data_IF_395233767975
#
_entry.id   IF_395233767975
#
_cell.length_a   1.000
_cell.length_b   1.000
_cell.length_c   1.000
_cell.angle_alpha   90.00
_cell.angle_beta   90.00
_cell.angle_gamma   90.00
#
_symmetry.space_group_name_H-M   'P 1'
#
loop_
_entity.id
_entity.type
_entity.pdbx_description
1 polymer ?
#
# COMPACT_ATOMS: atom_id res chain seq x y z
N UNK A 1 4.16 5.15 13.02
CA UNK A 1 4.81 4.22 12.29
C UNK A 1 5.56 4.50 10.86
N UNK A 2 6.54 3.71 10.77
CA UNK A 2 7.24 4.09 9.47
C UNK A 2 7.66 2.60 8.82
N UNK A 3 7.21 2.12 7.52
CA UNK A 3 7.94 1.48 6.72
C UNK A 3 8.29 1.77 5.75
N UNK A 4 9.60 0.55 5.25
CA UNK A 4 10.09 0.96 3.58
C UNK A 4 9.61 -0.35 2.97
N UNK A 5 8.98 -0.46 1.73
CA UNK A 5 8.42 -1.78 1.07
C UNK A 5 8.91 -1.71 -0.66
N UNK A 6 9.77 -2.98 -0.87
CA UNK A 6 9.98 -2.50 -2.26
C UNK A 6 9.26 -3.64 -2.78
N UNK A 7 8.62 -2.73 -4.02
CA UNK A 7 7.74 -3.33 -5.35
C UNK A 7 8.70 -4.27 -6.20
N UNK A 8 8.59 -4.78 -7.17
CA UNK A 8 8.60 -5.80 -7.75
C UNK A 8 9.71 -5.39 -8.72
N UNK A 9 9.08 -3.66 -9.60
CA UNK A 9 9.70 -2.98 -10.27
C UNK A 9 8.97 -1.29 -9.83
N UNK A 10 9.86 -0.66 -10.75
CA UNK A 10 9.30 1.08 -10.43
C UNK A 10 8.46 1.36 -10.82
N UNK A 11 7.68 0.85 -12.05
CA UNK A 11 5.73 1.01 -12.17
C UNK A 11 5.05 0.34 -10.87
N UNK A 12 5.43 -0.64 -10.71
CA UNK A 12 4.05 -1.09 -9.18
C UNK A 12 4.89 -0.32 -8.21
N UNK A 13 5.63 0.66 -7.71
CA UNK A 13 5.86 1.50 -6.40
C UNK A 13 5.40 2.71 -6.91
N UNK A 14 5.33 3.19 -8.32
CA UNK A 14 4.59 4.46 -8.68
C UNK A 14 3.14 4.13 -8.46
N UNK A 15 2.60 3.14 -9.01
CA UNK A 15 1.00 2.16 -8.63
C UNK A 15 1.18 1.93 -6.99
N UNK A 16 1.75 2.14 -6.50
CA UNK A 16 1.28 1.62 -4.97
C UNK A 16 1.17 3.11 -4.35
N UNK A 17 1.86 4.34 -4.37
CA UNK A 17 1.97 5.66 -4.01
C UNK A 17 0.77 6.20 -4.31
N UNK A 18 0.39 5.56 -5.64
CA UNK A 18 -0.82 6.93 -6.19
C UNK A 18 -1.94 5.88 -5.27
N UNK A 19 -2.37 4.81 -5.14
CA UNK A 19 -3.27 4.00 -4.47
C UNK A 19 -3.62 4.11 -2.99
N UNK A 20 -2.04 4.78 -2.28
CA UNK A 20 -2.20 5.24 -0.88
C UNK A 20 -2.67 6.18 -0.40
N UNK A 21 -2.75 7.20 -1.31
CA UNK A 21 -2.68 8.70 -0.68
C UNK A 21 -3.66 9.69 -1.95
N UNK A 22 -4.75 9.84 -1.14
CA UNK A 22 -5.11 11.84 -1.77
C UNK A 22 -4.83 12.80 -1.18
N UNK A 23 -4.17 13.08 -1.28
CA UNK A 23 -3.72 14.58 -1.10
C UNK A 23 -4.50 15.43 0.02
N UNK A 24 -5.91 15.19 -0.34
CA UNK A 24 -6.56 16.44 0.05
C UNK A 24 -7.45 15.91 0.89
N UNK A 25 -7.73 15.04 1.53
CA UNK A 25 -8.56 13.87 2.28
C UNK A 25 -7.45 13.25 3.53
N UNK A 26 -6.69 12.85 3.07
CA UNK A 26 -5.53 11.95 4.52
C UNK A 26 -6.20 10.82 4.61
N UNK A 27 -7.06 10.38 3.67
CA UNK A 27 -7.58 9.18 3.65
C UNK A 27 -7.00 8.10 2.15
N UNK A 28 -6.52 6.99 2.58
CA UNK A 28 -6.10 5.46 1.88
C UNK A 28 -7.69 5.78 0.85
N UNK A 29 -7.41 5.25 -0.43
CA UNK A 29 -8.15 5.03 -1.26
C UNK A 29 -8.50 3.38 -1.12
N UNK A 30 -7.83 2.76 -0.31
CA UNK A 30 -7.74 1.43 0.06
C UNK A 30 -8.72 1.03 1.13
N UNK A 31 -9.91 0.35 0.77
CA UNK A 31 -11.16 0.19 1.04
C UNK A 31 -10.84 -1.52 1.86
N UNK A 32 -9.93 -2.80 1.58
CA UNK A 32 -9.87 -4.03 1.73
C UNK A 32 -8.66 -4.38 1.08
N UNK A 33 -8.29 -5.48 1.17
CA UNK A 33 -7.62 -6.60 1.06
C UNK A 33 -8.29 -7.72 0.67
N UNK A 34 -8.56 -8.10 -0.83
CA UNK A 34 -8.93 -8.94 -1.38
C UNK A 34 -8.33 -10.38 -1.33
N UNK A 35 -7.09 -10.38 -1.24
CA UNK A 35 -6.40 -11.76 -1.74
C UNK A 35 -4.53 -11.37 -1.74
N UNK A 36 -4.04 -12.34 -1.26
CA UNK A 36 -2.64 -12.26 -0.59
C UNK A 36 -2.13 -13.64 -1.69
N UNK A 37 -1.06 -13.40 -2.99
CA UNK A 37 -0.44 -14.11 -3.37
C UNK A 37 1.26 -14.18 -3.26
N UNK A 38 1.67 -15.00 -2.66
CA UNK A 38 3.02 -14.51 -2.21
C UNK A 38 3.85 -13.38 -1.99
N UNK A 39 3.96 -12.73 -2.84
CA UNK A 39 4.40 -10.79 -3.15
C UNK A 39 3.13 -10.03 -3.88
N UNK A 40 2.37 -11.01 -4.26
CA UNK A 40 1.15 -9.91 -4.51
C UNK A 40 0.01 -9.96 -3.89
N UNK A 41 -0.31 -8.33 -3.26
CA UNK A 41 -1.17 -8.07 -2.93
C UNK A 41 -2.15 -7.55 -3.75
N UNK A 42 -3.93 -7.77 -3.77
CA UNK A 42 -4.72 -7.63 -4.77
C UNK A 42 -5.90 -6.54 -3.48
N UNK A 43 -5.91 -5.45 -3.74
CA UNK A 43 -6.70 -4.67 -2.78
C UNK A 43 -8.10 -3.95 -3.54
N UNK A 44 -9.18 -3.82 -3.02
CA UNK A 44 -10.16 -2.83 -3.12
C UNK A 44 -10.40 -1.44 -2.96
N UNK A 45 -11.07 -0.65 -4.04
CA UNK A 45 -10.56 0.84 -3.67
C UNK A 45 -12.16 1.30 -3.40
N UNK A 46 -12.02 2.91 -3.24
CA UNK A 46 -13.44 3.23 -2.93
C UNK A 46 -14.42 3.18 -4.44
N UNK A 47 -13.36 3.28 -5.73
CA UNK A 47 -14.78 3.22 -6.52
C UNK A 47 -15.11 1.97 -6.83
N UNK A 48 -14.56 1.06 -6.47
CA UNK A 48 -14.97 -0.25 -6.23
C UNK A 48 -14.08 -1.18 -7.04
N UNK A 49 -13.23 -0.31 -7.78
CA UNK A 49 -12.02 -1.07 -8.82
C UNK A 49 -11.17 -2.37 -7.68
N UNK A 50 -10.86 -3.52 -8.34
CA UNK A 50 -9.60 -4.18 -7.80
C UNK A 50 -8.75 -4.17 -8.76
N UNK A 51 -7.71 -3.51 -7.68
CA UNK A 51 -5.85 -3.67 -8.00
C UNK A 51 -5.07 -4.76 -7.47
N UNK A 52 -3.97 -5.38 -8.53
CA UNK A 52 -2.93 -5.99 -7.82
C UNK A 52 -1.22 -5.00 -7.59
N UNK A 53 -0.89 -4.87 -6.24
CA UNK A 53 -0.07 -4.34 -6.56
C UNK A 53 1.54 -5.84 -5.96
N UNK A 54 2.29 -6.15 -7.03
CA UNK A 54 3.20 -6.77 -6.81
C UNK A 54 4.31 -6.42 -6.26
N UNK A 55 5.35 -6.61 -4.76
CA UNK A 55 6.21 -6.29 -4.43
C UNK A 55 7.39 -7.41 -4.37
N UNK A 56 8.43 -7.10 -3.62
CA UNK A 56 9.58 -7.74 -4.50
C UNK A 56 9.72 -9.15 -3.90
N UNK A 57 9.30 -9.40 -2.66
CA UNK A 57 9.39 -10.62 -2.11
C UNK A 57 8.14 -10.82 -1.34
N UNK A 58 7.71 -12.22 -0.38
CA UNK A 58 6.72 -12.19 0.75
C UNK A 58 7.13 -11.70 1.97
N UNK A 59 8.60 -11.30 2.31
CA UNK A 59 8.68 -10.44 2.96
C UNK A 59 8.08 -9.36 2.94
N UNK A 60 8.43 -8.19 2.08
CA UNK A 60 8.02 -7.22 1.35
C UNK A 60 6.23 -7.14 1.53
N UNK A 61 5.56 -8.09 0.70
CA UNK A 61 3.96 -8.68 0.99
C UNK A 61 3.28 -8.88 1.81
N UNK A 62 4.06 -9.29 3.27
CA UNK A 62 3.69 -9.70 4.73
C UNK A 62 3.54 -8.51 5.56
N UNK A 63 4.45 -7.18 5.51
CA UNK A 63 5.35 -6.30 5.70
C UNK A 63 3.97 -5.41 5.33
N UNK A 64 3.88 -4.81 3.99
CA UNK A 64 3.05 -4.14 3.94
C UNK A 64 0.96 -4.82 4.12
N UNK A 65 1.16 -5.98 4.05
CA UNK A 65 -0.77 -6.51 4.16
C UNK A 65 -0.78 -6.23 6.24
N UNK A 66 0.08 -6.10 6.82
CA UNK A 66 0.52 -5.69 8.22
C UNK A 66 -0.20 -4.05 8.56
N UNK A 67 0.40 -3.62 7.67
CA UNK A 67 0.90 -2.48 7.80
C UNK A 67 -0.57 -1.56 7.42
N UNK A 68 -1.38 -1.93 5.89
CA UNK A 68 -2.17 -1.40 5.60
C UNK A 68 -3.39 -1.80 6.18
N UNK A 69 -3.64 -2.93 6.69
CA UNK A 69 -5.05 -3.70 7.86
C UNK A 69 -5.02 -2.62 8.70
N UNK A 70 -4.05 -2.53 9.62
CA UNK A 70 -4.59 -1.17 10.68
C UNK A 70 -5.25 0.17 10.01
N UNK A 71 -4.63 0.46 8.70
CA UNK A 71 -4.89 1.62 8.13
C UNK A 71 -6.58 1.38 7.84
N UNK A 72 -6.97 0.17 6.93
CA UNK A 72 -8.50 -0.18 7.03
C UNK A 72 -9.46 -0.41 7.77
N UNK A 73 -9.23 -0.66 9.07
CA UNK A 73 -9.91 -1.21 10.39
C UNK A 73 -9.52 0.23 11.04
N UNK A 74 -9.06 1.33 10.56
CA UNK A 74 -9.00 2.41 11.15
C UNK A 74 -8.60 3.03 12.53
N UNK A 75 -7.95 2.06 12.70
CA UNK A 75 -6.97 2.10 14.07
C UNK A 75 -5.59 3.34 13.77
N UNK A 76 -5.34 3.56 12.67
CA UNK A 76 -4.21 4.50 12.17
C UNK A 76 -4.35 5.01 10.94
N UNK A 77 -3.77 6.02 10.33
CA UNK A 77 -4.12 6.72 9.47
C UNK A 77 -2.74 7.45 8.90
N UNK A 78 -2.68 7.24 7.06
CA UNK A 78 -1.07 7.64 6.31
C UNK A 78 -1.47 9.04 6.38
N UNK A 79 0.00 9.31 6.63
CA UNK A 79 -0.02 10.93 7.02
C UNK A 79 1.49 11.25 5.68
N UNK A 80 1.70 10.33 5.43
CA UNK A 80 2.80 10.43 4.12
C UNK A 80 3.18 9.18 3.16
N UNK A 81 3.61 9.50 2.39
CA UNK A 81 4.43 8.40 1.50
C UNK A 81 5.09 8.89 0.56
N UNK A 82 6.75 8.00 0.25
CA UNK A 82 7.53 8.90 -0.78
C UNK A 82 7.97 7.79 -1.87
N UNK A 83 7.90 8.10 -2.94
CA UNK A 83 8.62 6.66 -3.82
C UNK A 83 10.28 7.02 -4.33
N UNK A 84 11.07 5.89 -4.15
CA UNK A 84 12.53 6.07 -4.18
C UNK A 84 12.73 4.78 -5.12
N UNK A 85 12.81 5.47 -6.65
CA UNK A 85 13.11 4.18 -7.72
C UNK A 85 11.77 2.88 -7.70
N UNK A 86 12.17 1.35 -6.70
CA UNK A 86 11.04 0.46 -6.65
C UNK A 86 10.96 1.14 -4.97
N UNK A 87 11.09 1.35 -4.48
CA UNK A 87 10.76 1.47 -2.86
C UNK A 87 9.67 2.54 -2.39
N UNK A 88 8.86 2.37 -1.28
CA UNK A 88 8.08 3.25 -1.01
C UNK A 88 8.15 3.26 0.35
N UNK A 89 8.23 4.79 0.99
CA UNK A 89 8.32 4.64 2.07
C UNK A 89 7.16 4.98 2.31
N UNK A 90 6.54 4.82 3.67
CA UNK A 90 4.92 5.01 4.19
C UNK A 90 5.12 5.54 6.02
N UNK A 91 4.53 6.36 5.84
CA UNK A 91 4.42 6.20 7.70
C UNK A 91 2.61 7.01 8.05
N UNK A 92 2.39 6.08 8.35
CA UNK A 92 1.13 6.41 9.40
C UNK A 92 1.09 7.11 10.94
N UNK A 93 0.13 7.35 11.08
CA UNK A 93 0.45 8.03 12.65
C UNK A 93 -0.20 6.93 13.84
#
# INVERSE_FOLDING_TARGET
MKIRVRCDDKYEAQKLSSLLFIKDENETFITAILNVFDNELVVALKDKSAHSIVLKDKVNGDVFADFIQSVIDKEHKIVSSMVFEEDVEIVKE
#
